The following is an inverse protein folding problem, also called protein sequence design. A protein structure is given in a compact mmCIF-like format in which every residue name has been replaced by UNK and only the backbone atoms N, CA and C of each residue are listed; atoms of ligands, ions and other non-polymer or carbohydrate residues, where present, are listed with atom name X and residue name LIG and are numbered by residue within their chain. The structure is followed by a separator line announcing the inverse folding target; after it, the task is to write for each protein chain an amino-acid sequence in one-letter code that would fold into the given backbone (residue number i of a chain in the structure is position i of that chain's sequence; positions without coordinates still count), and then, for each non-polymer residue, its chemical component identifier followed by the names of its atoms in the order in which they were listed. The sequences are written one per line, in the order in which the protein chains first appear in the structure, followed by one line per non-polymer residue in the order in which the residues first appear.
data_IF_709247119855
#
_entry.id   IF_709247119855
#
_cell.length_a   1.000
_cell.length_b   1.000
_cell.length_c   1.000
_cell.angle_alpha   90.00
_cell.angle_beta   90.00
_cell.angle_gamma   90.00
#
_symmetry.space_group_name_H-M   'P 1'
#
loop_
_entity.id
_entity.type
_entity.pdbx_description
1 polymer ?
#
# COMPACT_ATOMS: atom_id res chain seq x y z
N UNK A 1 -30.47 8.54 15.40
CA UNK A 1 -29.48 8.37 14.58
C UNK A 1 -29.34 6.69 14.19
N UNK A 2 -29.16 6.18 13.42
CA UNK A 2 -28.75 4.77 12.74
C UNK A 2 -27.80 4.16 13.56
N UNK A 3 -27.60 2.37 14.12
CA UNK A 3 -26.06 2.37 14.63
C UNK A 3 -25.36 2.15 13.20
N UNK A 4 -24.43 1.97 13.23
CA UNK A 4 -23.32 1.84 11.84
C UNK A 4 -23.77 0.77 11.34
N UNK A 5 -24.17 -0.45 11.97
CA UNK A 5 -24.30 -1.68 11.63
C UNK A 5 -25.69 -1.75 11.00
N UNK A 6 -26.31 -0.92 10.73
CA UNK A 6 -28.18 -0.71 10.27
C UNK A 6 -27.99 -0.14 9.26
N UNK A 7 -27.20 0.75 8.70
CA UNK A 7 -26.94 1.84 7.26
C UNK A 7 -26.54 0.85 6.30
N UNK A 8 -26.58 0.94 5.27
CA UNK A 8 -25.95 0.76 3.84
C UNK A 8 -24.58 1.20 3.87
N UNK A 9 -23.35 -0.31 3.62
CA UNK A 9 -22.23 0.17 3.33
C UNK A 9 -21.78 1.69 2.11
N UNK A 10 -22.60 1.77 1.35
CA UNK A 10 -22.36 3.44 0.82
C UNK A 10 -22.76 4.30 1.65
N UNK A 11 -23.93 4.40 2.54
CA UNK A 11 -23.86 5.70 4.01
C UNK A 11 -23.34 5.38 4.92
N UNK A 12 -22.04 4.08 5.21
CA UNK A 12 -20.99 4.17 5.87
C UNK A 12 -19.40 5.08 5.03
N UNK A 13 -19.64 4.50 3.89
CA UNK A 13 -18.51 5.22 3.10
C UNK A 13 -18.84 6.65 2.87
N UNK A 14 -19.97 7.55 2.66
CA UNK A 14 -20.61 8.92 2.05
C UNK A 14 -20.18 9.38 3.99
N UNK A 15 -20.37 8.68 5.23
CA UNK A 15 -20.07 9.80 6.42
C UNK A 15 -18.88 9.44 6.45
N UNK A 16 -17.72 8.82 6.09
CA UNK A 16 -16.50 8.42 6.40
C UNK A 16 -15.63 9.36 5.04
N UNK A 17 -16.48 9.91 4.06
CA UNK A 17 -15.68 10.94 3.20
C UNK A 17 -15.71 12.05 3.68
N UNK A 18 -17.14 12.60 4.69
CA UNK A 18 -16.88 13.66 5.52
C UNK A 18 -16.23 14.48 5.92
N UNK A 19 -15.13 13.33 6.38
CA UNK A 19 -14.04 13.56 7.34
C UNK A 19 -12.67 14.49 6.68
N UNK A 20 -12.44 15.66 5.88
CA UNK A 20 -11.15 15.37 5.49
C UNK A 20 -9.47 15.05 6.06
N UNK A 21 -9.62 13.77 6.32
CA UNK A 21 -8.84 12.83 6.84
C UNK A 21 -7.62 13.01 6.02
N UNK A 22 -6.79 14.03 5.47
CA UNK A 22 -5.39 14.24 5.10
C UNK A 22 -4.81 13.13 5.68
N UNK A 23 -3.66 13.19 5.03
CA UNK A 23 -2.19 12.43 6.33
C UNK A 23 -1.72 13.32 7.34
N UNK A 24 -1.77 12.72 8.76
CA UNK A 24 -1.70 13.22 9.39
C UNK A 24 -3.00 14.10 9.91
N UNK A 25 -3.85 14.52 9.87
CA UNK A 25 -5.17 14.59 10.17
C UNK A 25 -6.25 13.67 10.46
N UNK A 26 -6.16 12.88 10.44
CA UNK A 26 -7.23 11.25 10.77
C UNK A 26 -7.96 11.54 12.14
N UNK A 27 -7.61 12.16 12.88
CA UNK A 27 -8.17 12.07 14.26
C UNK A 27 -9.50 12.02 14.50
N UNK A 28 -10.47 12.79 13.44
CA UNK A 28 -11.82 13.08 14.07
C UNK A 28 -12.11 12.05 12.79
N UNK A 29 -11.94 11.12 12.27
CA UNK A 29 -12.21 10.25 11.67
C UNK A 29 -11.98 8.88 12.44
N UNK A 30 -10.92 8.96 13.00
CA UNK A 30 -10.49 7.71 13.52
C UNK A 30 -11.76 7.72 15.04
N UNK A 31 -11.62 9.06 15.79
CA UNK A 31 -12.26 8.86 17.19
C UNK A 31 -13.99 8.68 16.83
N UNK A 32 -14.84 9.00 15.63
CA UNK A 32 -15.80 8.97 14.68
C UNK A 32 -16.13 7.53 14.87
N UNK A 33 -15.06 6.61 14.45
CA UNK A 33 -15.16 5.26 13.68
C UNK A 33 -15.01 4.99 15.27
N UNK A 34 -14.13 5.00 16.41
CA UNK A 34 -14.30 4.29 17.58
C UNK A 34 -15.76 4.38 18.38
N UNK A 35 -16.00 5.87 17.89
CA UNK A 35 -17.72 5.93 18.87
C UNK A 35 -18.45 4.97 18.41
N UNK A 36 -18.94 5.09 16.86
CA UNK A 36 -19.64 4.41 16.18
C UNK A 36 -19.67 2.82 16.50
N UNK A 37 -18.49 2.52 16.39
CA UNK A 37 -18.56 0.77 16.50
C UNK A 37 -18.46 0.64 17.83
N UNK A 38 -17.94 1.56 19.03
CA UNK A 38 -18.20 0.90 20.38
C UNK A 38 -20.04 1.18 21.01
N UNK A 39 -20.52 1.96 20.23
CA UNK A 39 -22.04 1.95 20.39
C UNK A 39 -22.96 0.35 19.94
N UNK A 40 -22.25 -0.39 19.54
CA UNK A 40 -22.71 -1.44 18.56
C UNK A 40 -22.62 -2.51 19.44
N UNK A 41 -21.49 -2.82 20.93
CA UNK A 41 -21.18 -3.26 21.12
C UNK A 41 -21.01 -4.86 20.46
N UNK A 42 -20.73 -5.09 19.34
CA UNK A 42 -20.21 -6.41 18.69
C UNK A 42 -18.80 -6.66 18.39
N UNK A 43 -17.86 -5.93 18.68
CA UNK A 43 -16.67 -5.78 18.45
C UNK A 43 -16.08 -5.33 19.71
N UNK A 44 -14.56 -5.90 19.84
CA UNK A 44 -13.93 -4.93 20.76
C UNK A 44 -12.81 -4.32 19.93
N UNK A 45 -12.54 -2.85 20.85
CA UNK A 45 -11.85 -2.10 20.19
C UNK A 45 -10.17 -1.95 21.13
N UNK A 46 -9.30 -1.62 20.46
CA UNK A 46 -8.23 -1.61 20.81
C UNK A 46 -7.38 -0.19 20.06
N UNK A 47 -7.23 0.68 20.97
CA UNK A 47 -6.54 2.15 20.01
C UNK A 47 -4.88 2.28 20.01
N UNK A 48 -4.43 2.47 19.35
CA UNK A 48 -2.48 2.61 19.35
C UNK A 48 -2.41 3.90 18.84
N UNK A 49 -2.55 5.07 19.38
CA UNK A 49 -2.21 6.58 19.09
C UNK A 49 -3.44 6.95 17.98
N UNK A 50 -3.68 7.00 16.71
CA UNK A 50 -4.69 7.45 15.92
C UNK A 50 -5.36 6.18 15.00
N UNK A 51 -4.40 4.82 15.23
CA UNK A 51 -5.07 3.51 14.77
C UNK A 51 -5.89 2.73 15.80
N UNK A 52 -6.79 2.09 14.86
CA UNK A 52 -7.64 1.51 15.42
C UNK A 52 -7.51 -0.05 15.03
N UNK A 53 -8.09 -0.87 16.22
CA UNK A 53 -8.22 -2.56 16.23
C UNK A 53 -9.84 -2.82 16.21
N UNK A 54 -10.06 -3.58 15.35
CA UNK A 54 -11.54 -3.97 15.64
C UNK A 54 -11.18 -5.62 16.07
N UNK A 55 -11.74 -5.85 16.70
CA UNK A 55 -11.51 -7.39 17.14
C UNK A 55 -12.58 -8.53 17.04
N UNK A 56 -13.14 -9.34 16.28
CA UNK A 56 -14.06 -10.35 16.60
C UNK A 56 -13.34 -11.86 17.18
N UNK A 57 -13.95 -12.40 17.72
CA UNK A 57 -13.35 -14.10 18.29
C UNK A 57 -12.08 -13.63 19.19
N UNK A 58 -11.68 -15.04 19.70
CA UNK A 58 -10.42 -14.79 20.42
C UNK A 58 -9.52 -16.43 19.93
N UNK A 59 -8.50 -16.48 20.29
CA UNK A 59 -7.70 -17.60 20.20
C UNK A 59 -6.32 -17.15 19.18
N UNK A 60 -5.46 -18.59 19.15
CA UNK A 60 -4.26 -18.63 18.60
C UNK A 60 -4.15 -18.13 16.95
N UNK A 61 -5.38 -18.77 16.36
CA UNK A 61 -5.26 -18.80 15.03
C UNK A 61 -5.99 -16.98 14.31
N UNK A 62 -5.31 -16.09 13.60
CA UNK A 62 -5.17 -14.71 13.81
C UNK A 62 -5.02 -14.30 12.19
N UNK A 63 -6.64 -14.20 11.38
CA UNK A 63 -6.65 -13.53 10.56
C UNK A 63 -6.39 -11.92 10.73
N UNK A 64 -5.51 -11.12 10.05
CA UNK A 64 -5.58 -9.70 10.04
C UNK A 64 -5.81 -9.17 9.04
N UNK A 65 -6.55 -8.18 9.17
CA UNK A 65 -6.99 -6.80 8.22
C UNK A 65 -6.79 -5.93 8.08
N UNK A 66 -6.21 -5.09 7.18
CA UNK A 66 -5.64 -4.03 7.47
C UNK A 66 -5.72 -2.87 6.38
N UNK A 67 -6.29 -1.48 6.28
CA UNK A 67 -6.44 -0.80 4.96
C UNK A 67 -6.06 0.83 5.44
N UNK A 68 -6.40 1.88 5.42
CA UNK A 68 -5.94 2.78 5.80
C UNK A 68 -7.19 4.07 5.67
N UNK A 69 -7.59 5.30 6.81
CA UNK A 69 -8.39 5.86 6.88
C UNK A 69 -7.44 7.26 6.35
N UNK A 70 -6.32 7.76 6.14
CA UNK A 70 -6.11 9.05 5.18
C UNK A 70 -6.27 8.44 3.63
N UNK A 71 -6.08 9.91 3.48
CA UNK A 71 -6.27 10.31 1.83
C UNK A 71 -5.10 11.45 1.72
N UNK A 72 -4.23 11.37 0.28
CA UNK A 72 -3.80 12.48 -0.17
C UNK A 72 -4.20 13.76 0.03
N UNK A 73 -3.69 15.18 -0.29
CA UNK A 73 -4.36 15.98 -0.55
C UNK A 73 -5.14 16.39 -2.07
N UNK A 74 -6.70 17.10 -1.92
CA UNK A 74 -7.70 17.00 -3.35
C UNK A 74 -6.07 17.87 -4.20
N UNK A 75 -6.54 17.43 -5.43
CA UNK A 75 -6.37 18.18 -6.39
C UNK A 75 -6.76 19.04 -6.14
N UNK A 76 -6.39 20.51 -7.12
CA UNK A 76 -6.72 21.89 -7.59
C UNK A 76 -7.48 21.61 -8.78
N UNK A 77 -7.86 20.30 -9.64
CA UNK A 77 -8.23 20.64 -10.19
C UNK A 77 -9.88 19.55 -9.95
N UNK A 78 -9.96 19.26 -8.86
CA UNK A 78 -11.87 18.71 -8.10
C UNK A 78 -12.80 19.58 -8.37
N UNK A 79 -13.84 18.88 -8.93
CA UNK A 79 -14.93 19.53 -9.15
C UNK A 79 -16.17 19.73 -7.60
N UNK A 80 -16.41 20.42 -7.36
CA UNK A 80 -17.35 20.77 -6.29
C UNK A 80 -16.22 20.52 -4.71
N UNK A 81 -16.91 20.30 -4.12
CA UNK A 81 -15.86 19.66 -2.28
C UNK A 81 -15.46 18.08 -2.21
N UNK A 82 -14.57 17.98 -2.48
CA UNK A 82 -13.59 16.67 -2.09
C UNK A 82 -14.15 15.95 -1.13
N UNK A 83 -14.36 16.61 -0.26
CA UNK A 83 -15.11 15.71 1.07
C UNK A 83 -16.59 15.66 1.23
N UNK A 84 -17.55 16.55 0.61
CA UNK A 84 -18.61 15.79 0.00
C UNK A 84 -19.41 15.22 -1.01
N UNK A 85 -19.82 13.59 -0.29
CA UNK A 85 -19.67 13.12 -1.48
C UNK A 85 -21.11 12.93 -2.25
N UNK A 86 -20.90 12.33 -3.46
CA UNK A 86 -21.56 12.59 -4.42
C UNK A 86 -22.00 11.43 -5.11
N UNK A 87 -23.06 10.82 -5.00
CA UNK A 87 -23.44 9.44 -5.95
C UNK A 87 -24.91 9.77 -6.58
N UNK A 88 -24.02 9.59 -8.28
CA UNK A 88 -24.38 9.91 -9.75
C UNK A 88 -24.02 8.44 -10.58
N UNK A 89 -24.60 8.38 -11.05
CA UNK A 89 -24.87 7.14 -12.14
C UNK A 89 -24.25 5.96 -11.60
N UNK A 90 -24.40 5.03 -10.64
CA UNK A 90 -23.97 4.24 -9.89
C UNK A 90 -22.46 4.26 -9.47
N UNK A 91 -22.33 5.27 -9.33
CA UNK A 91 -21.14 5.56 -8.51
C UNK A 91 -21.36 6.51 -7.21
N UNK A 92 -20.21 6.17 -6.61
CA UNK A 92 -19.68 7.15 -5.35
C UNK A 92 -18.46 8.28 -5.78
N UNK A 93 -18.81 9.70 -5.43
CA UNK A 93 -17.22 10.52 -5.96
C UNK A 93 -17.25 11.14 -4.30
N UNK A 94 -15.90 10.95 -4.22
CA UNK A 94 -14.67 12.11 -3.25
C UNK A 94 -13.81 11.81 -3.09
N UNK A 95 -13.01 12.26 -2.48
CA UNK A 95 -11.70 11.80 -1.84
C UNK A 95 -11.65 10.44 -0.82
N UNK A 96 -10.88 9.43 -1.41
CA UNK A 96 -10.93 8.64 -0.36
C UNK A 96 -12.02 7.56 -0.58
N UNK A 97 -12.62 8.17 -1.90
CA UNK A 97 -13.84 6.82 -2.15
C UNK A 97 -13.59 5.43 -2.77
N UNK A 98 -12.24 5.45 -3.03
CA UNK A 98 -12.02 4.33 -3.42
C UNK A 98 -10.37 3.57 -3.05
N UNK A 99 -9.29 5.40 -2.56
CA UNK A 99 -8.18 4.57 -1.77
C UNK A 99 -8.28 5.48 -0.63
N UNK A 100 -8.24 4.87 0.71
CA UNK A 100 -8.95 3.54 0.42
C UNK A 100 -9.89 3.58 1.61
N UNK A 101 -10.89 4.55 1.83
CA UNK A 101 -12.38 3.98 3.04
C UNK A 101 -13.42 3.29 2.28
N UNK A 102 -13.20 3.47 1.44
CA UNK A 102 -13.86 2.36 0.44
C UNK A 102 -13.66 0.85 0.75
N UNK A 103 -12.71 0.42 0.65
CA UNK A 103 -12.35 -0.56 1.51
C UNK A 103 -12.45 -1.22 2.52
N UNK A 104 -11.83 0.03 3.56
CA UNK A 104 -12.56 0.31 5.16
C UNK A 104 -13.80 -0.09 5.35
N UNK A 105 -14.46 0.44 4.10
CA UNK A 105 -16.39 0.69 5.28
C UNK A 105 -16.93 -0.92 4.98
N UNK A 106 -16.18 -1.80 3.62
CA UNK A 106 -16.57 -3.05 3.96
C UNK A 106 -15.70 -4.36 4.62
N UNK A 107 -14.77 -3.73 4.93
CA UNK A 107 -14.48 -4.73 6.21
C UNK A 107 -15.06 -4.35 7.15
N UNK A 108 -15.05 -2.81 7.74
CA UNK A 108 -15.35 -2.82 8.82
C UNK A 108 -17.31 -3.82 8.67
N UNK A 109 -18.00 -3.69 7.67
CA UNK A 109 -19.18 -3.80 7.72
C UNK A 109 -19.17 -5.29 7.81
N UNK A 110 -18.38 -5.81 7.19
CA UNK A 110 -18.50 -7.79 7.09
C UNK A 110 -18.28 -7.96 8.13
N UNK A 111 -17.16 -7.22 9.11
CA UNK A 111 -16.92 -7.88 10.31
C UNK A 111 -17.97 -8.07 11.55
N UNK A 112 -18.88 -6.54 11.06
CA UNK A 112 -19.96 -6.13 11.83
C UNK A 112 -21.16 -6.93 11.86
N UNK A 113 -21.43 -7.85 10.38
CA UNK A 113 -22.26 -8.71 9.79
C UNK A 113 -21.98 -9.82 10.02
N UNK A 114 -20.39 -10.48 10.58
CA UNK A 114 -20.84 -11.57 11.20
C UNK A 114 -20.46 -11.49 12.34
N UNK A 115 -20.05 -10.80 13.20
CA UNK A 115 -20.59 -10.48 14.81
C UNK A 115 -22.18 -10.47 14.84
N UNK A 116 -22.85 -9.65 14.42
CA UNK A 116 -24.21 -9.15 14.20
C UNK A 116 -25.18 -10.88 13.83
N UNK A 117 -24.67 -11.89 12.78
CA UNK A 117 -25.14 -13.33 12.94
C UNK A 117 -24.71 -14.05 13.55
N UNK A 118 -24.24 -13.88 14.71
CA UNK A 118 -23.40 -14.55 16.18
C UNK A 118 -22.54 -16.00 15.36
N UNK A 119 -21.74 -15.35 14.16
CA UNK A 119 -20.31 -15.83 13.29
C UNK A 119 -19.50 -16.07 14.95
N UNK A 120 -18.63 -17.27 15.28
CA UNK A 120 -17.90 -17.02 16.26
C UNK A 120 -16.38 -17.75 15.55
N UNK A 121 -15.56 -17.19 15.04
CA UNK A 121 -14.76 -17.62 14.08
C UNK A 121 -13.48 -18.72 15.02
N UNK A 122 -12.99 -19.75 14.39
CA UNK A 122 -12.02 -20.46 15.58
C UNK A 122 -10.92 -19.91 15.97
N UNK A 123 -10.59 -18.74 15.49
CA UNK A 123 -9.75 -17.90 16.07
C UNK A 123 -10.20 -16.54 16.43
N UNK A 124 -9.07 -15.49 16.23
CA UNK A 124 -9.63 -14.18 15.97
C UNK A 124 -9.37 -13.34 14.37
N UNK A 125 -10.36 -12.72 14.17
CA UNK A 125 -10.34 -11.78 13.06
C UNK A 125 -10.32 -10.24 14.04
N UNK A 126 -9.35 -9.72 12.74
CA UNK A 126 -8.66 -8.14 13.51
C UNK A 126 -9.08 -7.68 12.41
N UNK A 127 -9.56 -6.07 12.10
CA UNK A 127 -9.28 -4.99 11.60
C UNK A 127 -8.71 -3.83 11.87
N UNK A 128 -7.79 -3.64 11.10
CA UNK A 128 -6.28 -2.74 11.58
C UNK A 128 -6.83 -1.35 10.79
N UNK A 129 -7.62 -0.06 11.22
CA UNK A 129 -7.47 1.08 10.16
C UNK A 129 -6.46 1.93 10.56
N UNK A 130 -5.50 1.96 9.62
CA UNK A 130 -4.47 2.58 10.40
C UNK A 130 -4.49 4.03 9.66
N UNK A 131 -3.70 4.78 9.60
CA UNK A 131 -3.15 6.16 9.35
C UNK A 131 -2.16 6.23 8.18
N UNK A 132 -1.64 7.55 8.34
CA UNK A 132 -0.51 7.97 7.13
C UNK A 132 0.09 7.15 6.35
N UNK A 133 -0.77 5.80 5.69
CA UNK A 133 -0.24 5.04 4.77
C UNK A 133 0.03 6.23 3.50
N UNK A 134 -0.46 7.22 2.75
CA UNK A 134 -0.13 8.06 1.78
C UNK A 134 0.97 8.68 2.00
N UNK A 135 1.51 9.27 3.68
CA UNK A 135 2.53 9.89 3.39
C UNK A 135 3.95 9.04 3.57
N UNK A 136 4.68 8.48 2.70
CA UNK A 136 6.04 7.97 3.12
C UNK A 136 6.69 8.11 4.00
N UNK A 137 6.67 7.47 5.01
CA UNK A 137 7.60 8.01 6.50
C UNK A 137 7.44 7.28 7.55
N UNK A 138 8.28 7.81 8.55
CA UNK A 138 8.14 7.08 10.05
C UNK A 138 6.55 7.21 10.52
N UNK A 139 5.83 8.07 10.39
CA UNK A 139 4.73 8.46 10.50
C UNK A 139 3.59 7.33 10.46
N UNK A 140 4.33 6.51 9.40
CA UNK A 140 2.88 5.19 8.98
C UNK A 140 2.70 4.50 9.99
N UNK A 141 1.13 4.48 9.53
CA UNK A 141 0.42 3.99 11.02
C UNK A 141 0.62 2.18 11.05
N UNK A 142 1.06 1.75 9.94
CA UNK A 142 0.99 0.00 9.76
C UNK A 142 2.69 0.12 10.41
N UNK A 143 3.09 0.63 9.68
CA UNK A 143 4.83 0.54 10.42
C UNK A 143 4.57 0.94 11.82
N UNK A 144 4.14 1.67 12.71
CA UNK A 144 4.46 1.92 13.61
C UNK A 144 3.29 0.83 14.71
N UNK A 145 2.37 0.32 14.13
CA UNK A 145 1.53 -1.02 14.85
C UNK A 145 2.05 -2.04 15.00
N UNK A 146 2.75 -2.30 13.68
CA UNK A 146 3.58 -3.62 13.33
C UNK A 146 4.83 -4.24 14.55
N UNK A 147 5.42 -2.80 15.31
CA UNK A 147 6.27 -3.24 16.55
C UNK A 147 5.60 -3.13 17.86
N UNK A 148 4.28 -2.78 17.74
CA UNK A 148 3.46 -3.38 19.03
C UNK A 148 2.36 -4.59 19.20
N UNK A 149 2.22 -5.06 18.19
CA UNK A 149 1.36 -6.35 17.79
C UNK A 149 2.81 -7.67 17.51
N UNK A 150 1.89 -8.58 18.11
CA UNK A 150 2.06 -9.51 17.47
C UNK A 150 1.89 -10.30 15.97
N UNK A 151 3.00 -11.06 14.98
CA UNK A 151 2.99 -11.72 14.31
C UNK A 151 1.40 -12.41 14.29
N UNK A 152 0.73 -12.01 12.80
CA UNK A 152 -0.78 -12.57 12.35
C UNK A 152 -0.12 -13.75 11.82
N UNK A 153 -1.35 -15.33 11.54
CA UNK A 153 -1.31 -16.24 10.27
C UNK A 153 -1.21 -15.83 9.09
N UNK A 154 -2.27 -15.04 8.94
CA UNK A 154 -2.20 -14.79 7.34
C UNK A 154 -2.55 -13.03 7.48
N UNK A 155 -3.05 -12.38 6.40
CA UNK A 155 -3.46 -11.29 5.99
C UNK A 155 -4.41 -10.61 4.87
N UNK A 156 -5.32 -9.57 5.46
CA UNK A 156 -5.93 -9.26 4.21
C UNK A 156 -5.27 -7.73 4.02
N UNK A 157 -4.88 -7.22 2.72
CA UNK A 157 -4.74 -5.68 2.54
C UNK A 157 -5.66 -4.52 2.13
N UNK A 158 -6.87 -4.00 2.76
CA UNK A 158 -7.70 -3.08 1.98
C UNK A 158 -7.22 -2.11 1.21
N UNK A 159 -7.07 -2.77 -0.17
CA UNK A 159 -6.53 -1.41 -1.63
C UNK A 159 -7.73 -1.76 -2.45
N UNK A 160 -7.65 -0.62 -3.53
CA UNK A 160 -8.42 -0.58 -4.82
C UNK A 160 -7.88 -1.80 -5.64
N UNK A 161 -8.48 -3.12 -5.87
CA UNK A 161 -7.80 -4.07 -6.86
C UNK A 161 -8.97 -4.51 -7.52
N UNK A 162 -10.62 -4.12 -7.79
CA UNK A 162 -11.86 -4.83 -8.33
C UNK A 162 -12.05 -5.87 -7.81
N UNK A 163 -11.70 -6.12 -6.30
CA UNK A 163 -12.45 -7.50 -5.73
C UNK A 163 -11.01 -8.40 -6.49
N UNK A 164 -10.13 -8.10 -7.55
CA UNK A 164 -9.26 -9.09 -7.58
C UNK A 164 -8.47 -9.68 -6.68
N UNK A 165 -8.00 -10.88 -6.55
CA UNK A 165 -7.48 -10.98 -5.14
C UNK A 165 -5.73 -11.08 -5.66
N UNK A 166 -4.91 -10.07 -4.91
CA UNK A 166 -3.14 -9.80 -5.52
C UNK A 166 -2.25 -9.86 -4.67
N UNK A 167 -1.66 -11.17 -5.66
CA UNK A 167 -1.03 -12.39 -4.23
C UNK A 167 0.73 -12.13 -4.63
N UNK A 168 0.98 -10.44 -5.37
CA UNK A 168 2.44 -9.84 -4.90
C UNK A 168 2.11 -8.69 -5.46
N UNK A 169 3.09 -7.91 -4.63
CA UNK A 169 3.49 -6.51 -5.11
C UNK A 169 5.36 -6.23 -4.97
N UNK A 170 5.16 -4.96 -6.26
CA UNK A 170 7.10 -4.39 -5.91
C UNK A 170 7.22 -3.63 -5.32
N UNK A 171 8.49 -3.72 -4.86
CA UNK A 171 9.07 -2.91 -3.62
C UNK A 171 9.79 -1.81 -4.52
N UNK A 172 10.20 -0.75 -3.78
CA UNK A 172 10.94 0.24 -4.45
C UNK A 172 11.91 0.85 -3.17
N UNK A 173 13.30 0.66 -3.71
CA UNK A 173 14.88 0.71 -3.80
C UNK A 173 14.87 2.17 -4.13
N UNK A 174 15.47 3.32 -3.93
CA UNK A 174 15.63 4.41 -4.35
C UNK A 174 17.51 4.57 -4.09
N UNK A 175 17.72 4.71 -5.06
CA UNK A 175 19.57 4.31 -5.34
C UNK A 175 20.19 6.09 -5.47
N UNK A 176 21.01 6.99 -4.81
CA UNK A 176 21.43 7.88 -5.23
C UNK A 176 23.23 7.77 -5.71
N UNK A 177 22.88 7.95 -7.31
CA UNK A 177 24.69 7.30 -7.78
C UNK A 177 25.13 8.62 -7.50
N UNK A 178 26.78 8.89 -6.91
CA UNK A 178 27.47 10.41 -7.11
C UNK A 178 28.77 10.26 -8.14
N UNK A 179 29.16 10.84 -8.62
CA UNK A 179 30.43 11.00 -9.54
C UNK A 179 31.26 12.54 -9.23
N UNK A 180 32.53 12.45 -9.00
CA UNK A 180 33.14 13.23 -8.92
C UNK A 180 34.10 14.05 -10.20
N UNK A 181 34.27 15.18 -10.07
CA UNK A 181 35.59 15.79 -11.19
C UNK A 181 36.08 17.00 -10.16
N UNK A 182 36.93 17.16 -10.93
CA UNK A 182 37.95 18.73 -10.77
C UNK A 182 37.04 19.95 -11.48
N UNK A 183 37.28 20.95 -10.21
CA UNK A 183 36.86 22.34 -10.09
C UNK A 183 37.58 23.19 -10.86
N UNK A 184 37.05 23.73 -11.87
CA UNK A 184 37.45 25.37 -12.04
C UNK A 184 37.05 25.62 -13.41
N UNK A 185 37.48 26.08 -14.20
CA UNK A 185 37.37 26.93 -15.30
C UNK A 185 37.53 26.19 -16.44
N UNK A 186 36.08 26.05 -17.43
CA UNK A 186 36.11 25.18 -17.93
C UNK A 186 37.24 25.21 -19.47
N UNK A 187 37.57 26.12 -19.37
CA UNK A 187 38.57 25.89 -20.71
C UNK A 187 39.59 26.04 -20.43
N UNK A 188 39.90 25.84 -18.68
CA UNK A 188 41.85 25.35 -18.13
C UNK A 188 41.93 24.09 -17.69
N UNK A 189 40.52 23.40 -16.94
CA UNK A 189 40.57 22.03 -16.60
C UNK A 189 40.43 21.15 -17.49
N UNK A 190 41.83 20.14 -17.46
CA UNK A 190 41.60 18.76 -17.91
C UNK A 190 41.62 17.57 -17.40
N UNK A 191 41.29 17.64 -16.01
CA UNK A 191 41.21 16.46 -14.99
C UNK A 191 40.04 16.11 -16.02
N UNK A 192 39.14 14.98 -14.47
CA UNK A 192 37.50 14.40 -14.47
C UNK A 192 36.78 15.25 -14.37
N UNK A 193 35.48 15.12 -15.24
CA UNK A 193 34.76 15.55 -15.79
C UNK A 193 33.49 15.03 -15.17
N UNK A 194 32.43 15.13 -14.03
CA UNK A 194 31.63 14.70 -13.24
C UNK A 194 30.58 14.14 -14.46
N UNK A 195 30.10 14.84 -15.10
CA UNK A 195 28.91 14.78 -16.26
C UNK A 195 29.33 13.57 -16.70
N UNK A 196 30.81 13.52 -17.26
CA UNK A 196 31.37 12.32 -18.14
C UNK A 196 31.63 10.97 -18.01
N UNK A 197 31.99 10.85 -16.18
CA UNK A 197 32.40 10.01 -15.22
C UNK A 197 30.78 9.29 -15.17
N UNK A 198 29.36 10.47 -14.78
CA UNK A 198 28.15 9.92 -14.79
C UNK A 198 27.43 9.44 -16.06
N UNK A 199 27.85 10.15 -17.20
CA UNK A 199 27.24 9.10 -18.38
C UNK A 199 27.63 8.11 -18.86
N UNK A 200 29.20 7.88 -18.59
CA UNK A 200 29.98 6.56 -18.57
C UNK A 200 29.05 5.36 -17.58
N UNK A 201 28.78 5.89 -16.55
CA UNK A 201 28.09 4.92 -15.60
C UNK A 201 26.77 4.68 -15.87
N UNK A 202 25.99 5.55 -16.53
CA UNK A 202 24.51 5.71 -16.93
C UNK A 202 24.54 4.55 -18.06
N UNK A 203 25.44 4.34 -18.94
CA UNK A 203 25.45 3.49 -19.87
C UNK A 203 25.67 1.82 -19.62
N UNK A 204 26.64 1.75 -18.69
CA UNK A 204 26.93 0.52 -17.93
C UNK A 204 25.43 -0.09 -17.55
N UNK A 205 25.09 1.12 -16.44
CA UNK A 205 23.53 0.66 -15.36
C UNK A 205 22.47 0.17 -16.71
N UNK A 206 22.29 0.69 -18.04
CA UNK A 206 21.57 0.35 -18.98
C UNK A 206 21.49 -1.52 -18.88
N UNK A 207 22.66 -1.43 -19.25
CA UNK A 207 23.09 -3.00 -19.47
C UNK A 207 22.90 -4.00 -18.12
N UNK A 208 22.89 -3.32 -16.83
CA UNK A 208 22.21 -4.07 -15.63
C UNK A 208 20.91 -4.68 -15.64
N UNK A 209 20.88 -6.33 -15.29
CA UNK A 209 19.57 -6.58 -15.72
C UNK A 209 19.82 -7.70 -14.53
N UNK A 210 18.65 -8.12 -14.26
CA UNK A 210 18.18 -9.55 -12.96
C UNK A 210 17.74 -10.47 -13.40
N UNK A 211 18.34 -11.48 -13.95
CA UNK A 211 17.51 -12.72 -15.13
C UNK A 211 16.05 -13.33 -13.83
N UNK A 212 16.04 -13.28 -12.48
CA UNK A 212 14.92 -13.52 -11.78
C UNK A 212 13.82 -12.97 -12.14
N UNK A 213 12.67 -13.76 -11.99
CA UNK A 213 10.90 -13.06 -12.48
C UNK A 213 10.12 -13.77 -11.37
N UNK A 214 9.50 -13.05 -10.97
CA UNK A 214 8.35 -13.40 -10.28
C UNK A 214 7.25 -13.71 -11.32
N UNK A 215 6.22 -14.64 -10.80
CA UNK A 215 4.87 -14.97 -11.77
C UNK A 215 4.51 -13.85 -11.75
N UNK A 216 3.92 -13.20 -10.83
CA UNK A 216 2.85 -12.06 -10.83
C UNK A 216 3.04 -10.64 -11.28
N UNK A 217 4.33 -10.24 -11.02
CA UNK A 217 4.93 -8.91 -11.13
C UNK A 217 6.11 -8.60 -12.47
N UNK A 218 6.78 -9.74 -12.39
CA UNK A 218 7.99 -10.20 -13.53
C UNK A 218 8.71 -9.49 -13.05
N UNK A 219 10.05 -8.94 -13.95
CA UNK A 219 11.35 -8.74 -12.99
C UNK A 219 11.37 -7.21 -12.82
N UNK A 220 12.59 -7.50 -11.61
CA UNK A 220 13.04 -6.03 -11.54
C UNK A 220 13.47 -4.87 -12.47
N UNK A 221 12.53 -3.88 -12.70
CA UNK A 221 12.82 -2.72 -12.92
C UNK A 221 14.02 -1.55 -12.89
N UNK A 222 14.95 -1.11 -13.66
CA UNK A 222 16.00 -0.01 -12.69
C UNK A 222 15.42 1.13 -13.68
N UNK A 223 15.52 2.32 -13.22
CA UNK A 223 14.76 3.52 -13.89
C UNK A 223 15.23 4.79 -13.13
N UNK A 224 16.59 5.58 -14.20
CA UNK A 224 17.19 6.23 -13.60
C UNK A 224 15.88 7.69 -13.88
N UNK A 225 15.38 9.00 -12.50
CA UNK A 225 14.46 9.26 -12.56
C UNK A 225 15.48 10.66 -12.63
N UNK A 226 15.96 11.13 -11.93
CA UNK A 226 16.73 12.71 -11.45
C UNK A 226 17.89 12.74 -12.28
N UNK A 227 18.71 13.66 -12.70
CA UNK A 227 20.27 14.26 -13.11
C UNK A 227 20.61 15.57 -13.16
N UNK A 228 21.34 15.87 -11.58
CA UNK A 228 21.49 17.07 -11.82
C UNK A 228 23.12 17.12 -11.83
N UNK A 229 23.65 18.18 -12.69
CA UNK A 229 25.51 18.04 -12.55
C UNK A 229 25.53 19.30 -13.02
N UNK A 230 27.21 20.23 -12.46
CA UNK A 230 27.34 21.12 -12.66
C UNK A 230 26.69 22.38 -12.29
N UNK A 231 27.24 23.29 -12.22
CA UNK A 231 26.83 24.86 -11.64
C UNK A 231 26.69 25.98 -12.73
N UNK A 232 27.44 26.13 -13.49
CA UNK A 232 27.44 27.54 -14.51
C UNK A 232 28.36 26.83 -15.93
N UNK A 233 27.69 27.45 -16.67
CA UNK A 233 28.21 27.18 -18.41
C UNK A 233 29.95 27.28 -18.53
N UNK A 234 30.32 27.65 -17.81
CA UNK A 234 31.74 28.15 -17.88
C UNK A 234 32.62 27.40 -17.03
N UNK A 235 31.96 27.02 -16.05
CA UNK A 235 32.37 26.17 -14.48
C UNK A 235 32.64 24.07 -14.97
N UNK A 236 34.02 23.91 -15.07
CA UNK A 236 34.13 22.25 -15.30
C UNK A 236 33.45 21.91 -14.06
N UNK A 237 32.44 20.73 -13.97
CA UNK A 237 31.72 20.05 -13.48
C UNK A 237 32.18 19.06 -12.17
N UNK A 238 32.32 19.74 -11.04
CA UNK A 238 33.37 18.58 -10.04
C UNK A 238 31.99 17.75 -9.63
N UNK A 239 31.16 17.88 -9.90
CA UNK A 239 30.10 16.92 -8.87
C UNK A 239 29.02 16.68 -10.20
N UNK A 240 28.14 15.48 -10.25
CA UNK A 240 26.85 15.12 -11.01
C UNK A 240 26.15 13.98 -9.87
N UNK A 241 25.19 13.93 -9.70
CA UNK A 241 23.93 13.19 -8.88
C UNK A 241 23.28 12.49 -9.96
N UNK A 242 22.15 11.00 -9.52
CA UNK A 242 21.26 10.43 -10.25
C UNK A 242 20.90 10.06 -9.49
N UNK A 243 19.33 10.27 -9.54
CA UNK A 243 18.54 9.08 -8.36
C UNK A 243 18.10 7.96 -9.30
N UNK A 244 18.05 6.88 -8.84
CA UNK A 244 17.30 5.76 -9.71
C UNK A 244 16.43 5.14 -8.65
N UNK A 245 14.92 5.17 -9.25
CA UNK A 245 13.83 4.07 -8.52
C UNK A 245 14.42 2.85 -9.47
N UNK A 246 14.16 1.92 -8.57
CA UNK A 246 14.66 0.67 -8.66
C UNK A 246 12.83 -0.29 -8.24
N UNK A 247 12.20 -1.11 -9.05
CA UNK A 247 11.21 -1.87 -9.08
C UNK A 247 11.46 -3.30 -8.48
N UNK A 248 11.44 -3.29 -7.19
CA UNK A 248 11.88 -4.67 -6.79
C UNK A 248 10.95 -6.04 -6.71
N UNK A 249 11.69 -7.35 -6.74
CA UNK A 249 10.69 -8.36 -6.56
C UNK A 249 11.53 -9.40 -5.95
N UNK A 250 10.79 -9.73 -4.75
CA UNK A 250 11.25 -10.90 -3.79
C UNK A 250 12.30 -11.85 -4.17
N UNK A 251 12.59 -12.36 -5.54
CA UNK A 251 13.71 -13.24 -5.53
C UNK A 251 15.03 -12.60 -5.63
N UNK A 252 14.88 -11.04 -5.70
CA UNK A 252 16.19 -10.43 -5.28
C UNK A 252 16.20 -9.47 -4.60
N UNK A 253 17.30 -9.73 -3.36
CA UNK A 253 17.44 -8.58 -2.74
C UNK A 253 17.62 -6.89 -2.69
N UNK A 254 17.15 -6.36 -2.03
CA UNK A 254 17.79 -4.98 -2.19
C UNK A 254 19.60 -5.15 -1.78
N UNK A 255 20.03 -6.18 -1.10
CA UNK A 255 21.03 -5.97 -1.09
C UNK A 255 22.19 -6.41 -2.12
N UNK A 256 21.81 -7.74 -2.62
CA UNK A 256 22.08 -7.80 -4.12
C UNK A 256 21.95 -6.83 -5.00
N UNK A 257 21.14 -6.39 -5.32
CA UNK A 257 21.16 -5.16 -6.21
C UNK A 257 22.23 -4.00 -6.27
N UNK A 258 21.99 -3.63 -4.69
CA UNK A 258 22.96 -2.57 -4.32
C UNK A 258 24.34 -3.14 -4.44
N UNK A 259 25.13 -4.08 -4.52
CA UNK A 259 26.54 -4.38 -4.51
C UNK A 259 26.45 -5.20 -5.70
N UNK A 260 25.65 -5.22 -6.62
CA UNK A 260 25.59 -5.17 -7.90
C UNK A 260 25.91 -4.22 -8.73
N UNK A 261 25.33 -3.18 -8.26
CA UNK A 261 25.44 -1.88 -8.72
C UNK A 261 26.96 -0.91 -8.05
N UNK A 262 27.27 -1.70 -6.85
CA UNK A 262 28.78 -1.12 -6.51
C UNK A 262 30.11 -1.90 -7.50
N UNK A 263 29.97 -3.08 -8.15
CA UNK A 263 30.50 -3.38 -8.50
C UNK A 263 31.16 -3.00 -10.13
N UNK A 264 29.78 -3.13 -10.62
CA UNK A 264 29.42 -3.36 -12.58
C UNK A 264 29.65 -1.41 -12.39
N UNK A 265 29.54 -0.51 -11.71
CA UNK A 265 29.49 1.04 -12.15
C UNK A 265 30.76 1.82 -11.63
N UNK A 266 31.58 1.03 -10.00
CA UNK A 266 32.75 1.71 -10.06
C UNK A 266 32.59 3.31 -9.39
N UNK A 267 30.90 3.91 -9.16
CA UNK A 267 30.93 5.07 -8.53
C UNK A 267 30.76 5.00 -7.38
N UNK A 268 30.84 6.27 -6.30
CA UNK A 268 30.01 6.02 -5.17
C UNK A 268 28.35 6.19 -5.48
N UNK A 269 27.89 5.21 -4.75
CA UNK A 269 26.34 4.48 -4.48
C UNK A 269 25.98 4.78 -3.10
N UNK A 270 25.20 5.19 -2.71
CA UNK A 270 24.09 5.18 -1.20
C UNK A 270 22.65 4.94 -1.43
N UNK A 271 22.20 4.35 -0.76
CA UNK A 271 20.42 3.91 -0.36
C UNK A 271 20.21 5.49 -0.21
N UNK A 272 19.17 6.02 -0.93
CA UNK A 272 18.64 7.19 -0.47
C UNK A 272 16.91 6.39 0.31
N UNK A 273 16.12 5.10 -0.25
CA UNK A 273 15.27 5.35 0.37
C UNK A 273 15.28 3.54 0.04
N UNK A 274 14.95 2.39 1.13
CA UNK A 274 14.90 0.91 0.86
C UNK A 274 13.68 0.67 1.65
N UNK A 275 12.49 1.15 2.20
CA UNK A 275 11.70 1.09 3.07
C UNK A 275 10.51 -0.14 2.72
N UNK A 276 10.30 -0.08 1.17
CA UNK A 276 9.16 -0.32 0.77
C UNK A 276 9.64 -1.52 -0.41
N UNK A 277 9.48 -2.82 0.75
CA UNK A 277 9.81 -4.31 0.37
C UNK A 277 9.13 -4.82 -0.38
N UNK A 278 9.76 -5.75 -1.67
CA UNK A 278 8.65 -6.49 -2.33
C UNK A 278 8.31 -8.00 -1.36
N UNK A 279 6.89 -8.01 -1.78
CA UNK A 279 6.09 -9.04 -1.08
C UNK A 279 6.07 -9.67 -1.86
N UNK A 280 5.13 -11.28 -1.64
CA UNK A 280 4.89 -12.14 -2.49
C UNK A 280 4.35 -13.12 -1.48
N UNK A 281 2.65 -14.03 -1.72
CA UNK A 281 2.72 -14.67 -1.05
C UNK A 281 2.33 -16.04 -1.95
N UNK A 282 2.56 -17.12 -1.57
CA UNK A 282 2.71 -18.68 -2.40
C UNK A 282 0.77 -18.30 -2.40
N UNK A 283 0.61 -18.93 -4.05
CA UNK A 283 -1.06 -19.57 -4.56
C UNK A 283 -1.73 -20.35 -3.74
N UNK A 284 -0.72 -21.55 -3.16
CA UNK A 284 -1.14 -22.32 -2.51
C UNK A 284 -1.43 -22.22 -0.93
N UNK A 285 -0.98 -20.91 -0.46
CA UNK A 285 -1.35 -20.86 0.76
C UNK A 285 -3.11 -20.60 0.89
N UNK A 286 -3.37 -20.46 2.57
CA UNK A 286 -4.87 -21.01 2.63
C UNK A 286 -5.64 -19.48 2.47
N UNK A 287 -4.66 -18.45 2.49
CA UNK A 287 -5.48 -17.22 2.18
C UNK A 287 -5.91 -16.83 0.86
N UNK A 288 -4.95 -17.19 0.24
CA UNK A 288 -4.81 -17.49 -1.50
C UNK A 288 -5.67 -18.12 -2.20
N UNK A 289 -5.76 -18.97 -1.41
CA UNK A 289 -7.40 -20.32 -2.16
C UNK A 289 -8.19 -19.99 -1.75
N UNK A 290 -8.52 -19.22 -0.43
CA UNK A 290 -9.87 -18.35 -0.07
C UNK A 290 -10.54 -17.57 -1.08
N UNK A 291 -9.32 -16.70 -1.09
CA UNK A 291 -9.74 -15.47 -2.02
C UNK A 291 -9.74 -15.82 -3.30
N UNK A 292 -9.01 -16.60 -4.00
CA UNK A 292 -9.12 -16.94 -5.44
C UNK A 292 -10.41 -17.85 -5.48
N UNK A 293 -11.28 -18.59 -4.79
CA UNK A 293 -12.21 -19.75 -4.34
C UNK A 293 -13.57 -18.58 -4.33
N UNK A 294 -13.87 -17.63 -3.53
CA UNK A 294 -14.72 -16.72 -3.11
C UNK A 294 -14.93 -15.91 -4.15
N UNK A 295 -13.79 -15.08 -4.53
CA UNK A 295 -13.95 -14.16 -5.93
C UNK A 295 -14.25 -14.82 -7.45
N UNK A 296 -13.79 -16.29 -7.34
CA UNK A 296 -13.64 -16.94 -8.83
C UNK A 296 -12.57 -16.17 -9.70
N UNK A 297 -11.69 -15.01 -9.12
CA UNK A 297 -11.18 -14.70 -10.01
C UNK A 297 -9.52 -14.92 -9.47
N UNK A 298 -8.11 -15.00 -10.72
CA UNK A 298 -6.95 -15.79 -10.64
C UNK A 298 -6.37 -14.45 -9.50
N UNK A 299 -5.09 -14.90 -9.07
CA UNK A 299 -4.36 -14.17 -8.60
C UNK A 299 -3.65 -13.54 -9.69
N UNK A 300 -3.44 -12.34 -9.35
CA UNK A 300 -2.63 -10.93 -10.14
C UNK A 300 -1.52 -10.40 -9.49
N UNK A 301 -0.35 -9.89 -9.84
CA UNK A 301 0.96 -8.87 -9.37
C UNK A 301 0.00 -7.40 -9.62
N UNK A 302 0.52 -6.44 -8.35
CA UNK A 302 0.53 -5.01 -8.05
C UNK A 302 1.85 -4.45 -8.95
N UNK A 303 1.83 -3.13 -9.70
CA UNK A 303 3.09 -2.59 -10.09
C UNK A 303 3.58 -1.67 -8.32
N UNK A 304 2.29 -1.37 -7.63
CA UNK A 304 1.97 -0.46 -6.31
C UNK A 304 2.93 -1.05 -5.10
N UNK A 305 3.23 0.08 -4.49
CA UNK A 305 3.61 -0.60 -2.93
C UNK A 305 2.26 -0.36 -2.46
N UNK A 306 1.56 -0.90 -0.82
CA UNK A 306 0.77 -0.84 -0.03
C UNK A 306 1.41 -0.96 1.67
N UNK A 307 0.23 -0.84 2.34
CA UNK A 307 1.01 -1.07 4.05
C UNK A 307 1.13 -2.66 4.18
N UNK A 308 1.28 -3.21 3.19
CA UNK A 308 1.66 -5.17 2.46
C UNK A 308 2.97 -4.97 3.51
N UNK A 309 4.25 -3.86 3.17
CA UNK A 309 5.67 -4.02 2.87
C UNK A 309 6.22 -3.94 4.58
N UNK A 310 4.43 -3.46 5.35
CA UNK A 310 5.18 -3.54 6.74
C UNK A 310 4.89 -5.21 7.81
N UNK A 311 3.84 -5.94 6.91
CA UNK A 311 3.56 -7.54 7.22
C UNK A 311 4.14 -7.79 5.87
N UNK A 312 5.20 -8.12 5.49
CA UNK A 312 6.33 -9.17 4.79
C UNK A 312 6.99 -9.93 5.23
N UNK A 313 6.75 -10.47 6.73
CA UNK A 313 6.83 -12.00 6.88
C UNK A 313 5.65 -12.42 7.42
N UNK A 314 4.49 -12.10 7.00
CA UNK A 314 3.16 -12.25 6.74
C UNK A 314 2.65 -12.72 5.64
N UNK A 315 2.12 -13.78 5.65
CA UNK A 315 1.24 -14.37 4.26
C UNK A 315 -0.03 -13.39 3.87
N UNK A 316 -0.01 -12.69 2.50
CA UNK A 316 -1.26 -11.84 2.61
C UNK A 316 -1.60 -11.54 1.16
N UNK A 317 -3.07 -11.02 1.41
CA UNK A 317 -3.58 -11.01 -0.17
C UNK A 317 -3.43 -9.45 -0.57
N UNK A 318 -3.96 -8.86 -1.08
CA UNK A 318 -4.30 -7.23 -1.37
C UNK A 318 -5.36 -7.48 -2.24
N UNK A 319 -6.80 -6.99 -1.45
CA UNK A 319 -8.20 -7.01 -2.08
C UNK A 319 -8.86 -5.92 -1.77
N UNK A 320 -9.64 -5.74 -2.55
CA UNK A 320 -10.58 -4.58 -2.13
C UNK A 320 -11.47 -4.15 -3.43
N UNK A 321 -12.74 -3.71 -2.58
CA UNK A 321 -13.59 -2.64 -4.03
C UNK A 321 -12.91 -1.72 -4.31
N UNK A 322 -13.23 -1.11 -5.57
CA UNK A 322 -12.59 0.15 -6.50
C UNK A 322 -11.60 -0.41 -7.35
N UNK A 323 -10.95 0.70 -8.31
CA UNK A 323 -10.00 0.31 -9.38
C UNK A 323 -9.19 1.21 -8.92
N UNK A 324 -7.73 0.84 -8.84
CA UNK A 324 -6.57 1.92 -8.25
C UNK A 324 -6.50 2.88 -9.85
N UNK A 325 -6.47 2.73 -10.71
CA UNK A 325 -6.65 3.74 -11.65
C UNK A 325 -7.59 5.36 -11.10
N UNK A 326 -8.49 4.82 -10.52
CA UNK A 326 -9.11 5.84 -10.30
C UNK A 326 -8.28 6.93 -8.82
N UNK A 327 -7.33 6.19 -7.91
CA UNK A 327 -6.96 6.38 -6.68
C UNK A 327 -6.04 8.01 -7.42
N UNK A 328 -6.16 8.88 -6.62
CA UNK A 328 -5.18 9.80 -6.53
C UNK A 328 -5.68 11.20 -7.42
N UNK A 329 -6.55 10.44 -8.63
CA UNK A 329 -7.71 11.53 -9.70
C UNK A 329 -8.19 12.41 -9.01
N UNK A 330 -8.64 13.71 -9.99
CA UNK A 330 -9.42 14.56 -9.44
C UNK A 330 -10.66 14.16 -8.91
N UNK A 331 -11.54 13.66 -9.73
CA UNK A 331 -12.69 12.72 -9.56
C UNK A 331 -12.47 11.38 -9.36
N UNK A 332 -11.74 10.91 -8.20
CA UNK A 332 -11.63 9.65 -7.62
C UNK A 332 -13.77 9.52 -7.17
N UNK A 333 -13.67 7.71 -7.13
CA UNK A 333 -14.29 7.88 -7.34
C UNK A 333 -14.91 6.48 -6.92
N UNK A 334 -15.87 5.64 -6.79
CA UNK A 334 -16.36 4.09 -6.84
C UNK A 334 -17.67 3.44 -6.99
N UNK A 335 -17.78 2.79 -7.78
CA UNK A 335 -19.08 1.77 -7.79
C UNK A 335 -19.95 1.32 -7.19
N UNK A 336 -21.16 1.95 -6.62
CA UNK A 336 -22.00 1.43 -5.71
C UNK A 336 -21.86 -0.46 -5.83
N UNK A 337 -22.08 -1.16 -6.87
CA UNK A 337 -22.24 -2.45 -7.19
C UNK A 337 -21.10 -3.10 -6.47
N UNK A 338 -19.59 -2.36 -6.80
CA UNK A 338 -18.33 -3.10 -5.98
C UNK A 338 -18.53 -2.74 -4.38
N UNK A 339 -19.13 -1.88 -3.83
CA UNK A 339 -18.95 -1.74 -2.60
C UNK A 339 -20.80 -2.65 -2.05
N UNK A 340 -21.50 -2.93 -2.31
CA UNK A 340 -22.16 -3.95 -2.10
C UNK A 340 -21.61 -5.52 -1.98
N UNK A 341 -20.76 -5.64 -3.00
CA UNK A 341 -20.31 -6.90 -3.66
C UNK A 341 -18.95 -7.02 -2.62
N UNK A 342 -18.09 -5.79 -2.30
CA UNK A 342 -17.10 -5.90 -1.33
C UNK A 342 -17.51 -6.56 -0.02
N UNK A 343 -18.45 -6.62 0.63
CA UNK A 343 -18.91 -7.03 2.04
C UNK A 343 -19.06 -8.34 2.18
N UNK A 344 -19.65 -8.94 1.49
CA UNK A 344 -20.03 -10.60 1.28
C UNK A 344 -18.83 -10.83 0.96
N UNK A 345 -18.09 -10.57 -0.12
CA UNK A 345 -16.59 -11.46 -0.45
C UNK A 345 -15.52 -10.77 0.40
N UNK A 346 -15.48 -10.24 1.62
CA UNK A 346 -14.69 -9.89 3.13
C UNK A 346 -15.40 -11.20 3.74
N UNK A 347 -16.84 -11.10 3.82
CA UNK A 347 -17.55 -12.41 4.80
C UNK A 347 -16.83 -13.11 4.38
N UNK A 348 -16.90 -13.93 3.20
CA UNK A 348 -16.63 -15.33 2.73
C UNK A 348 -15.27 -15.33 2.56
N UNK A 349 -14.17 -14.95 2.60
CA UNK A 349 -12.57 -15.25 2.32
C UNK A 349 -12.15 -15.22 3.63
N UNK A 350 -12.96 -14.86 4.89
CA UNK A 350 -12.91 -15.01 6.74
C UNK A 350 -12.98 -16.30 6.35
N UNK A 351 -14.75 -16.74 6.44
CA UNK A 351 -15.41 -18.22 6.62
C UNK A 351 -14.05 -18.71 6.14
N UNK A 352 -14.21 -18.90 4.95
CA UNK A 352 -12.91 -19.73 3.90
C UNK A 352 -12.05 -20.12 4.60
N UNK A 353 -10.87 -19.10 4.64
CA UNK A 353 -9.91 -18.68 5.30
C UNK A 353 -9.45 -19.81 6.89
N UNK A 354 -10.49 -19.51 7.22
CA UNK A 354 -10.84 -20.11 9.09
C UNK A 354 -11.37 -21.98 8.41
N UNK A 355 -12.14 -22.20 7.54
CA UNK A 355 -12.23 -23.43 7.12
C UNK A 355 -11.60 -24.58 6.88
N UNK A 356 -10.67 -23.88 5.68
CA UNK A 356 -9.50 -24.38 4.80
C UNK A 356 -8.07 -24.72 6.42
N UNK A 357 -8.00 -23.71 7.53
CA UNK A 357 -6.88 -23.80 8.33
C UNK A 357 -7.39 -25.09 9.46
N UNK A 358 -8.98 -25.22 9.50
CA UNK A 358 -9.08 -25.76 10.45
C UNK A 358 -9.32 -27.39 10.26
N UNK A 359 -9.61 -27.75 8.87
CA UNK A 359 -9.48 -29.25 8.46
C UNK A 359 -8.00 -29.72 8.05
N UNK A 360 -7.22 -28.83 8.45
CA UNK A 360 -5.71 -29.37 8.12
C UNK A 360 -4.85 -29.83 9.33
#
# INVERSE_FOLDING_TARGET
MKIIHEIPVTELLKQMIRFPSVSTREKDLVDWLEEQVSRTGLLEIERHEDNLIFHLGSGRLWLFLNSHSDVVPPSVRHVGDPFEPVEQGGRIYGRGSTDAKGPVSCMLMALLNLAKSGYEPPGRVSLAVTVCEESAGENNGMFRLRQKIQRPDAALIGEPTLLHPCAAQKGLLILKLETEGEAGHAARVTGPNAIYEMAASLQKLRDISFPEENPFIGSTRITPTTIDGGTARNAHPDSCTVHVDIRTIPEVSNETIIERFRQELGITISVFSDRFVSVSTDPEHPVSLAATQVTGNPLFGSPTTSDWVFLADVPAIKIGPGDSSDSHTANESIAVSQLEEGVPVYEQIIRRYFEMITQR
#
